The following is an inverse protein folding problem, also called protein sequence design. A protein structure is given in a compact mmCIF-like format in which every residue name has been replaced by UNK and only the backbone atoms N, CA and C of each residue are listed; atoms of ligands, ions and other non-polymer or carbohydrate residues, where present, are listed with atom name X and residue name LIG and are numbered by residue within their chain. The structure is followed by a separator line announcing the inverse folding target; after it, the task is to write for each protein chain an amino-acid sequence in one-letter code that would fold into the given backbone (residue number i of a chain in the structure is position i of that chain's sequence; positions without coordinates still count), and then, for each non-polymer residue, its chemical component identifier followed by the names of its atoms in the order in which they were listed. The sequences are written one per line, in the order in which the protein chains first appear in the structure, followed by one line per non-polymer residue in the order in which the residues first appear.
data_IF_351163100128
#
_entry.id   IF_351163100128
#
_cell.length_a   1.000
_cell.length_b   1.000
_cell.length_c   1.000
_cell.angle_alpha   90.00
_cell.angle_beta   90.00
_cell.angle_gamma   90.00
#
_symmetry.space_group_name_H-M   'P 1'
#
loop_
_entity.id
_entity.type
_entity.pdbx_description
1 polymer ?
#
# COMPACT_ATOMS: atom_id res chain seq x y z
N UNK A 1 -0.52 -17.79 -6.55
CA UNK A 1 0.93 -16.80 -6.23
C UNK A 1 0.15 -15.44 -7.43
N UNK A 2 -0.28 -16.09 -8.65
CA UNK A 2 -0.78 -14.54 -8.90
C UNK A 2 -1.37 -13.50 -8.19
N UNK A 3 -2.27 -14.04 -7.33
CA UNK A 3 -3.53 -13.47 -6.89
C UNK A 3 -2.95 -12.97 -5.68
N UNK A 4 -1.78 -13.14 -4.60
CA UNK A 4 -0.96 -12.89 -3.54
C UNK A 4 -0.22 -12.03 -3.80
N UNK A 5 0.75 -12.15 -4.75
CA UNK A 5 1.67 -11.01 -5.64
C UNK A 5 0.25 -9.50 -5.72
N UNK A 6 -0.40 -10.07 -6.13
CA UNK A 6 -1.54 -8.69 -6.44
C UNK A 6 -1.98 -8.20 -4.97
N UNK A 7 -2.42 -8.90 -3.92
CA UNK A 7 -2.90 -8.63 -2.88
C UNK A 7 -1.20 -7.43 -2.48
N UNK A 8 -0.22 -8.12 -2.17
CA UNK A 8 1.18 -7.19 -1.63
C UNK A 8 0.66 -6.01 -2.63
N UNK A 9 0.70 -6.03 -3.93
CA UNK A 9 0.71 -4.81 -4.65
C UNK A 9 -0.83 -3.85 -3.80
N UNK A 10 -1.61 -4.28 -3.64
CA UNK A 10 -2.56 -3.52 -3.50
C UNK A 10 -2.26 -2.87 -1.69
N UNK A 11 -1.38 -3.62 -0.80
CA UNK A 11 -1.16 -3.33 0.47
C UNK A 11 -0.17 -2.39 0.18
N UNK A 12 0.82 -2.20 -0.65
CA UNK A 12 2.30 -1.21 -1.32
C UNK A 12 1.36 -0.12 -1.73
N UNK A 13 0.42 -0.04 -2.74
CA UNK A 13 0.17 1.17 -2.81
C UNK A 13 -0.82 2.08 -1.59
N UNK A 14 -1.58 0.88 -1.07
CA UNK A 14 -1.97 1.73 0.21
C UNK A 14 -1.21 2.09 1.20
N UNK A 15 0.17 2.12 1.59
CA UNK A 15 0.99 2.44 2.28
C UNK A 15 1.84 2.86 1.59
N UNK A 16 2.47 3.14 0.53
CA UNK A 16 2.96 4.43 -0.35
C UNK A 16 1.64 5.46 -0.53
N UNK A 17 0.35 5.50 -0.24
CA UNK A 17 -0.87 6.79 0.14
C UNK A 17 -0.35 7.09 1.37
N UNK A 18 -0.56 6.73 1.80
CA UNK A 18 -0.48 6.78 3.54
C UNK A 18 1.10 7.75 4.05
N UNK A 19 1.69 6.78 3.91
CA UNK A 19 3.47 7.15 3.69
C UNK A 19 3.28 8.43 2.82
N UNK A 20 2.87 8.77 1.59
CA UNK A 20 3.50 9.92 0.85
C UNK A 20 2.51 11.17 0.49
N UNK A 21 2.55 11.99 -0.09
CA UNK A 21 1.98 13.37 -0.33
C UNK A 21 0.61 13.48 -0.25
N UNK A 22 -0.31 12.03 -0.52
CA UNK A 22 -1.50 12.14 -0.21
C UNK A 22 -2.42 12.89 0.90
N UNK A 23 -1.49 11.64 2.06
CA UNK A 23 -1.60 12.05 3.59
C UNK A 23 -1.63 13.77 3.84
N UNK A 24 -0.46 14.11 3.56
CA UNK A 24 -0.17 15.62 3.74
C UNK A 24 -0.51 16.38 3.13
N UNK A 25 -1.14 16.46 1.69
CA UNK A 25 -2.56 16.67 1.39
C UNK A 25 -3.48 17.16 2.37
N UNK A 26 -4.31 15.76 2.88
CA UNK A 26 -5.49 15.91 3.67
C UNK A 26 -5.44 16.47 4.67
N UNK A 27 -3.87 16.71 5.11
CA UNK A 27 -3.79 17.21 6.92
C UNK A 27 -4.06 18.32 6.13
N UNK A 28 -3.04 18.97 5.38
CA UNK A 28 -3.01 20.40 5.16
C UNK A 28 -4.53 20.79 4.74
N UNK A 29 -4.96 20.21 3.81
CA UNK A 29 -6.91 20.84 3.80
C UNK A 29 -7.60 20.65 4.66
N UNK A 30 -8.11 19.50 5.78
CA UNK A 30 -8.13 19.89 7.32
C UNK A 30 -7.62 21.31 8.36
N UNK A 31 -6.70 21.16 8.21
CA UNK A 31 -5.91 22.23 8.61
C UNK A 31 -6.20 23.80 8.00
N UNK A 32 -6.44 24.13 6.96
CA UNK A 32 -6.35 25.06 6.16
C UNK A 32 -8.16 25.52 6.62
N UNK A 33 -8.99 24.63 6.22
CA UNK A 33 -10.40 24.52 6.07
C UNK A 33 -11.18 24.66 7.60
N UNK A 34 -9.93 24.06 8.36
CA UNK A 34 -10.37 24.45 10.07
C UNK A 34 -10.10 26.05 10.58
N UNK A 35 -9.13 26.71 9.69
CA UNK A 35 -8.83 28.16 9.86
C UNK A 35 -9.80 29.10 9.21
N UNK A 36 -9.90 28.45 8.00
CA UNK A 36 -11.22 29.09 7.20
C UNK A 36 -12.66 29.17 8.29
N UNK A 37 -12.98 27.49 8.88
CA UNK A 37 -14.38 28.09 9.45
C UNK A 37 -13.77 28.98 10.81
N UNK A 38 -13.14 28.47 11.43
CA UNK A 38 -12.88 29.43 12.31
C UNK A 38 -12.69 31.37 11.90
N UNK A 39 -12.27 31.74 11.06
CA UNK A 39 -12.17 32.75 10.45
C UNK A 39 -13.85 33.16 10.25
N UNK A 40 -14.33 32.43 9.45
CA UNK A 40 -15.49 33.26 9.25
C UNK A 40 -16.50 33.35 10.54
N UNK A 41 -16.43 31.89 11.59
CA UNK A 41 -17.27 32.06 12.98
C UNK A 41 -16.86 32.73 13.66
N UNK A 42 -15.52 33.37 13.81
CA UNK A 42 -14.82 34.55 15.23
C UNK A 42 -15.57 35.74 14.16
N UNK A 43 -15.55 36.06 12.61
CA UNK A 43 -15.77 36.99 12.06
C UNK A 43 -17.85 37.45 12.68
N UNK A 44 -18.08 36.35 12.13
CA UNK A 44 -19.65 35.91 12.38
C UNK A 44 -20.33 36.81 14.15
N UNK A 45 -19.74 35.98 15.16
CA UNK A 45 -19.60 36.06 16.54
C UNK A 45 -18.85 37.45 17.02
N UNK A 46 -17.77 38.02 16.16
CA UNK A 46 -18.11 39.56 17.00
C UNK A 46 -18.95 40.78 16.18
N UNK A 47 -19.29 40.30 15.19
CA UNK A 47 -20.55 41.40 14.23
C UNK A 47 -21.98 40.83 15.63
N UNK A 48 -21.91 39.97 15.85
CA UNK A 48 -22.85 39.66 17.61
C UNK A 48 -23.09 40.35 18.97
N UNK A 49 -21.40 40.48 18.92
CA UNK A 49 -21.08 40.85 20.23
C UNK A 49 -20.57 42.67 20.13
N UNK A 50 -20.55 42.92 19.07
CA UNK A 50 -20.23 44.48 18.78
C UNK A 50 -21.75 45.17 18.14
N UNK A 51 -23.23 43.97 18.66
CA UNK A 51 -23.84 44.79 18.50
C UNK A 51 -24.98 45.23 19.30
N UNK A 52 -25.70 46.34 19.18
CA UNK A 52 -27.05 46.91 19.83
C UNK A 52 -28.16 46.40 19.82
N UNK A 53 -29.23 46.82 20.71
CA UNK A 53 -30.51 46.25 20.35
C UNK A 53 -30.91 46.44 19.26
N UNK A 54 -30.87 47.72 18.78
CA UNK A 54 -30.97 48.03 17.30
C UNK A 54 -30.30 48.66 16.45
N UNK A 55 -28.95 48.33 16.89
CA UNK A 55 -27.79 48.83 15.71
C UNK A 55 -26.65 47.41 15.67
N UNK A 56 -26.14 47.01 14.26
CA UNK A 56 -25.66 45.83 14.35
C UNK A 56 -25.66 45.35 12.71
N UNK A 57 -24.70 44.25 12.61
CA UNK A 57 -24.00 44.05 11.47
C UNK A 57 -25.19 42.66 10.84
N UNK A 58 -25.19 42.11 11.63
CA UNK A 58 -26.00 40.68 11.09
C UNK A 58 -27.58 40.88 11.66
N UNK A 59 -28.38 40.42 10.76
CA UNK A 59 -29.86 40.68 11.21
C UNK A 59 -30.42 39.00 10.85
N UNK A 60 -31.68 38.97 11.92
CA UNK A 60 -32.17 37.53 11.94
C UNK A 60 -33.04 36.69 10.70
N UNK A 61 -33.52 37.83 9.93
CA UNK A 61 -34.50 37.84 8.81
C UNK A 61 -34.02 39.16 7.79
N UNK A 62 -34.25 38.93 6.71
CA UNK A 62 -33.93 40.08 5.88
C UNK A 62 -35.58 40.64 5.96
N UNK A 63 -35.65 41.50 5.41
CA UNK A 63 -36.27 42.89 5.82
C UNK A 63 -36.95 43.35 6.98
N UNK A 64 -36.34 43.45 8.19
CA UNK A 64 -36.71 43.06 9.81
C UNK A 64 -35.21 43.80 10.50
N UNK A 65 -35.62 44.51 11.00
CA UNK A 65 -35.31 45.33 12.20
C UNK A 65 -34.27 44.57 13.40
N UNK A 66 -34.58 43.33 13.30
CA UNK A 66 -34.15 42.21 14.25
C UNK A 66 -32.66 41.85 14.62
N UNK A 67 -32.06 42.81 14.71
CA UNK A 67 -30.20 42.69 15.03
C UNK A 67 -30.27 41.53 16.05
N UNK A 68 -29.16 40.64 15.30
CA UNK A 68 -28.66 39.81 16.34
C UNK A 68 -27.65 40.26 17.27
N UNK A 69 -27.71 40.32 18.65
CA UNK A 69 -26.89 40.92 19.66
C UNK A 69 -26.46 40.00 20.06
N UNK A 70 -26.16 38.66 20.11
CA UNK A 70 -25.70 37.69 21.31
C UNK A 70 -24.96 36.46 20.53
N UNK A 71 -24.12 35.89 20.56
CA UNK A 71 -23.84 34.63 19.92
C UNK A 71 -24.74 33.39 19.67
N UNK A 72 -25.47 33.29 20.53
CA UNK A 72 -26.62 32.30 21.33
C UNK A 72 -27.36 32.85 20.17
N UNK A 73 -27.86 33.62 20.19
CA UNK A 73 -28.63 33.85 18.91
C UNK A 73 -28.94 33.91 17.64
N UNK A 74 -27.33 34.16 17.14
CA UNK A 74 -26.44 33.66 16.14
C UNK A 74 -27.17 32.38 15.84
N UNK A 75 -26.85 31.32 16.49
CA UNK A 75 -26.39 30.02 16.80
C UNK A 75 -28.18 29.43 16.71
N UNK A 76 -28.74 30.10 17.14
CA UNK A 76 -30.28 29.46 17.80
C UNK A 76 -31.13 29.67 16.47
N UNK A 77 -30.63 31.02 15.28
CA UNK A 77 -31.12 31.82 13.93
C UNK A 77 -30.56 30.76 13.05
N UNK A 78 -29.34 30.32 12.85
CA UNK A 78 -28.65 29.47 11.94
C UNK A 78 -27.47 28.44 13.20
N UNK A 79 -28.06 26.97 12.67
CA UNK A 79 -27.50 26.04 13.41
C UNK A 79 -25.90 25.68 13.19
N UNK A 80 -25.89 25.78 11.59
CA UNK A 80 -24.58 25.55 11.40
C UNK A 80 -23.42 26.59 11.08
N UNK A 81 -24.09 28.26 11.96
CA UNK A 81 -23.07 29.21 12.18
C UNK A 81 -22.35 29.00 13.73
N UNK A 82 -22.18 27.89 14.09
CA UNK A 82 -21.36 27.54 14.96
C UNK A 82 -20.32 26.57 14.62
N UNK A 83 -19.19 26.28 15.55
CA UNK A 83 -18.03 25.40 14.84
C UNK A 83 -18.52 24.08 16.04
N UNK A 84 -18.32 22.91 15.25
CA UNK A 84 -18.77 21.81 15.71
C UNK A 84 -17.17 21.30 16.29
N UNK A 85 -17.06 21.33 18.12
CA UNK A 85 -16.31 20.66 18.50
C UNK A 85 -16.18 18.87 18.61
N UNK A 86 -17.04 18.18 17.98
CA UNK A 86 -17.18 16.75 18.17
C UNK A 86 -16.06 15.82 17.34
N UNK A 87 -15.48 14.88 17.62
CA UNK A 87 -14.33 14.35 17.03
C UNK A 87 -14.72 14.07 15.29
N UNK A 88 -13.98 14.41 14.51
CA UNK A 88 -14.24 14.13 12.73
C UNK A 88 -14.33 12.46 12.98
N UNK A 89 -15.56 12.30 12.35
CA UNK A 89 -15.85 10.81 11.86
C UNK A 89 -15.43 10.99 10.02
N UNK A 90 -15.06 9.38 9.67
CA UNK A 90 -14.81 9.07 8.76
C UNK A 90 -16.89 9.28 7.89
N UNK A 91 -16.44 10.19 6.23
CA UNK A 91 -17.92 10.18 6.26
C UNK A 91 -17.18 10.25 4.51
N UNK A 92 -18.01 9.44 3.90
CA UNK A 92 -17.70 8.88 2.14
C UNK A 92 -18.14 10.11 1.85
N UNK A 93 -18.72 10.89 1.83
CA UNK A 93 -19.54 11.85 1.34
C UNK A 93 -18.74 13.13 0.62
N UNK A 94 -18.53 13.18 -0.68
CA UNK A 94 -17.90 14.32 -0.85
C UNK A 94 -17.94 16.05 -0.36
N UNK A 95 -17.52 16.91 -0.24
CA UNK A 95 -17.87 17.81 0.04
C UNK A 95 -18.69 18.73 -0.87
N UNK A 96 -19.34 19.62 -0.62
CA UNK A 96 -20.53 19.96 -1.64
C UNK A 96 -20.06 21.46 -1.37
N UNK A 97 -19.98 22.56 -0.81
CA UNK A 97 -19.59 23.81 -0.75
C UNK A 97 -18.18 24.19 -1.55
N UNK A 98 -16.83 23.38 -0.52
CA UNK A 98 -16.29 23.21 -1.25
C UNK A 98 -15.11 22.23 -1.98
N UNK A 99 -14.92 22.28 -3.23
CA UNK A 99 -14.84 21.23 -4.19
C UNK A 99 -13.31 21.33 -5.11
N UNK A 100 -13.07 20.30 -5.57
CA UNK A 100 -12.09 20.50 -6.31
C UNK A 100 -11.48 21.50 -7.27
N UNK A 101 -12.68 22.44 -7.41
CA UNK A 101 -13.13 23.64 -8.50
C UNK A 101 -12.70 24.67 -7.81
N UNK A 102 -13.48 25.02 -6.74
CA UNK A 102 -14.01 26.07 -6.31
C UNK A 102 -14.24 25.96 -5.19
N UNK A 103 -15.81 27.83 -5.08
CA UNK A 103 -16.69 27.20 -3.97
C UNK A 103 -18.08 26.73 -5.02
N UNK A 104 -19.02 25.94 -4.35
CA UNK A 104 -20.25 26.02 -5.04
C UNK A 104 -21.41 26.93 -4.14
N UNK A 105 -22.54 26.81 -5.02
CA UNK A 105 -23.70 27.68 -3.93
C UNK A 105 -23.68 29.36 -4.28
N UNK A 106 -24.40 29.59 -3.55
CA UNK A 106 -24.61 31.29 -3.83
C UNK A 106 -23.26 32.11 -3.66
N UNK A 107 -22.06 31.56 -3.10
CA UNK A 107 -20.57 32.29 -3.10
C UNK A 107 -20.57 31.91 -4.31
N UNK A 108 -20.34 31.18 -5.10
CA UNK A 108 -19.98 30.83 -6.27
C UNK A 108 -19.22 31.80 -7.85
N UNK A 109 -20.60 32.74 -7.33
CA UNK A 109 -20.22 34.32 -8.75
C UNK A 109 -20.14 35.12 -8.11
N UNK A 110 -19.59 35.08 -6.94
CA UNK A 110 -19.66 36.39 -5.58
C UNK A 110 -21.18 36.86 -5.60
N UNK A 111 -20.73 37.99 -4.36
CA UNK A 111 -22.16 38.61 -4.15
C UNK A 111 -21.70 40.36 -4.13
N UNK A 112 -22.53 40.99 -4.17
CA UNK A 112 -22.58 42.21 -4.59
C UNK A 112 -22.98 43.14 -3.38
N UNK A 113 -22.74 43.88 -3.13
CA UNK A 113 -23.46 45.04 -2.08
C UNK A 113 -24.78 44.62 -1.69
N UNK A 114 -25.87 44.89 -2.93
CA UNK A 114 -27.08 44.85 -2.12
C UNK A 114 -27.53 43.27 -1.58
N UNK A 115 -26.49 42.07 -2.32
CA UNK A 115 -26.47 40.59 -2.44
C UNK A 115 -26.50 40.87 -0.74
N UNK A 116 -25.22 41.22 -0.23
CA UNK A 116 -24.65 40.77 1.45
C UNK A 116 -25.11 41.62 2.10
N UNK A 117 -26.22 42.79 1.84
CA UNK A 117 -26.86 43.66 2.70
C UNK A 117 -27.96 43.68 2.60
N UNK A 118 -28.77 44.79 3.31
CA UNK A 118 -30.64 44.74 3.52
C UNK A 118 -30.00 46.29 3.90
N UNK A 119 -30.61 47.34 2.95
CA UNK A 119 -31.22 48.21 2.85
C UNK A 119 -32.29 49.19 3.78
N UNK A 120 -33.44 47.79 3.87
CA UNK A 120 -34.43 48.05 4.53
C UNK A 120 -34.60 48.69 6.08
N UNK A 121 -33.61 48.32 6.68
CA UNK A 121 -33.24 49.20 8.12
C UNK A 121 -32.16 49.74 8.53
N UNK A 122 -32.04 50.43 8.96
CA UNK A 122 -30.98 51.68 9.39
C UNK A 122 -30.05 50.93 10.81
N UNK A 123 -29.47 50.21 10.57
CA UNK A 123 -29.03 49.26 11.46
C UNK A 123 -27.75 49.76 11.72
N UNK A 124 -26.76 50.82 10.97
CA UNK A 124 -25.67 51.60 11.26
C UNK A 124 -24.43 50.19 11.11
N UNK A 125 -23.99 49.19 10.51
CA UNK A 125 -23.08 48.46 10.19
C UNK A 125 -21.81 49.35 10.06
N UNK A 126 -21.24 49.79 10.33
CA UNK A 126 -19.57 50.71 10.29
C UNK A 126 -18.87 49.79 9.36
N UNK A 127 -18.45 48.58 10.11
CA UNK A 127 -17.55 47.46 9.11
C UNK A 127 -18.13 47.24 7.35
N UNK A 128 -19.55 47.44 7.04
CA UNK A 128 -20.39 47.04 6.17
C UNK A 128 -20.27 48.45 4.97
N UNK A 129 -19.65 49.29 5.45
CA UNK A 129 -19.70 50.91 4.55
C UNK A 129 -18.53 50.90 3.66
N UNK A 130 -18.83 51.51 2.67
CA UNK A 130 -17.87 51.44 0.98
C UNK A 130 -16.71 52.47 1.57
N UNK A 131 -16.00 51.46 0.97
CA UNK A 131 -14.05 51.85 0.95
C UNK A 131 -13.84 53.78 1.20
N UNK A 132 -14.46 54.07 0.65
CA UNK A 132 -14.53 55.91 1.08
C UNK A 132 -14.77 55.94 1.42
N UNK A 133 -15.52 55.23 2.44
CA UNK A 133 -16.31 56.17 4.00
C UNK A 133 -16.37 55.07 4.88
N UNK A 134 -15.08 54.55 5.17
CA UNK A 134 -15.17 52.75 5.89
C UNK A 134 -15.11 53.17 7.38
N UNK A 135 -15.99 52.73 8.31
CA UNK A 135 -16.55 54.03 9.86
C UNK A 135 -15.77 53.04 11.09
N UNK A 136 -15.67 51.65 10.74
CA UNK A 136 -14.61 51.08 11.62
C UNK A 136 -14.31 51.56 12.93
N UNK A 137 -13.02 52.82 12.39
CA UNK A 137 -11.83 53.15 12.92
C UNK A 137 -12.42 54.89 12.88
N UNK A 138 -13.78 55.71 12.44
CA UNK A 138 -13.66 56.77 12.30
C UNK A 138 -14.81 57.13 12.22
N UNK A 139 -15.67 56.36 12.96
CA UNK A 139 -17.28 56.61 12.76
C UNK A 139 -18.36 57.22 11.89
N UNK A 140 -19.10 58.47 12.65
CA UNK A 140 -19.46 59.37 11.65
C UNK A 140 -18.83 59.80 10.50
N UNK A 141 -17.85 59.73 10.61
CA UNK A 141 -17.23 60.27 9.66
C UNK A 141 -16.80 59.60 8.58
N UNK A 142 -16.43 58.54 8.94
CA UNK A 142 -15.65 57.79 7.95
C UNK A 142 -14.28 58.24 7.59
N UNK A 143 -13.21 56.89 6.93
CA UNK A 143 -12.12 57.02 6.26
C UNK A 143 -12.17 56.54 5.12
N UNK A 144 -11.15 56.85 3.84
CA UNK A 144 -10.74 56.35 2.38
C UNK A 144 -9.76 54.98 3.16
N UNK A 145 -10.05 53.46 2.64
CA UNK A 145 -9.50 52.75 2.90
C UNK A 145 -9.09 51.86 1.58
N UNK A 146 -9.24 52.47 0.22
CA UNK A 146 -9.12 52.56 -1.11
C UNK A 146 -7.48 51.91 -1.11
N UNK A 147 -6.93 52.41 -0.65
CA UNK A 147 -4.98 51.97 -0.61
C UNK A 147 -5.01 50.28 0.02
N UNK A 148 -5.64 50.15 0.79
CA UNK A 148 -5.80 48.83 1.56
C UNK A 148 -7.59 48.40 1.84
N UNK A 149 -7.45 47.38 1.09
CA UNK A 149 -8.92 47.22 1.16
C UNK A 149 -9.19 46.45 2.48
N UNK A 150 -9.97 46.26 3.49
CA UNK A 150 -10.60 45.33 4.50
C UNK A 150 -10.15 44.18 4.07
N UNK A 151 -10.15 42.93 4.35
CA UNK A 151 -10.28 41.60 4.08
C UNK A 151 -11.36 40.80 5.01
N UNK A 152 -12.13 40.36 5.22
CA UNK A 152 -12.91 40.05 6.76
C UNK A 152 -13.52 38.69 6.11
N UNK A 153 -13.15 37.82 7.56
CA UNK A 153 -13.47 36.71 7.50
C UNK A 153 -12.91 35.77 6.34
N UNK A 154 -11.63 35.24 6.57
CA UNK A 154 -10.61 35.09 6.58
C UNK A 154 -10.29 34.81 4.92
N UNK A 155 -10.53 36.27 4.11
CA UNK A 155 -10.86 37.02 3.35
C UNK A 155 -12.05 36.43 2.19
N UNK A 156 -13.00 36.09 2.56
CA UNK A 156 -14.20 35.43 1.67
C UNK A 156 -15.20 36.94 1.98
N UNK A 157 -15.01 37.74 3.18
CA UNK A 157 -15.71 39.18 2.74
C UNK A 157 -14.50 40.12 2.51
N UNK A 158 -15.13 41.02 1.63
CA UNK A 158 -14.43 42.45 1.39
C UNK A 158 -15.14 43.50 1.13
N UNK A 159 -14.78 44.71 1.32
CA UNK A 159 -15.66 45.87 0.60
C UNK A 159 -15.24 46.54 -0.69
N UNK A 160 -16.40 47.05 -1.20
CA UNK A 160 -16.12 47.89 -2.38
C UNK A 160 -16.47 49.05 -2.58
N UNK A 161 -16.83 50.07 -3.50
CA UNK A 161 -17.67 51.74 -3.10
C UNK A 161 -18.67 51.72 -2.37
N UNK A 162 -19.26 50.40 -1.94
CA UNK A 162 -20.70 50.66 -1.20
C UNK A 162 -20.99 50.18 -0.11
N UNK A 163 -20.23 48.86 -0.26
CA UNK A 163 -19.62 47.60 1.09
C UNK A 163 -19.76 46.27 0.85
N UNK A 164 -19.97 45.62 1.86
CA UNK A 164 -19.65 44.13 1.95
C UNK A 164 -19.92 43.71 0.22
N UNK A 165 -19.07 43.16 -0.28
CA UNK A 165 -19.06 41.94 -1.43
C UNK A 165 -18.14 40.40 -1.01
N UNK A 166 -18.53 39.48 -1.76
CA UNK A 166 -17.69 38.29 -2.31
C UNK A 166 -17.58 38.33 -3.38
N UNK A 167 -15.96 38.24 -3.33
CA UNK A 167 -15.74 37.77 -4.76
C UNK A 167 -15.91 36.69 -5.28
N UNK A 168 -15.63 36.80 -6.66
CA UNK A 168 -16.13 34.96 -7.36
C UNK A 168 -15.48 34.23 -6.55
N UNK A 169 -15.65 33.34 -6.38
CA UNK A 169 -14.72 32.09 -5.86
C UNK A 169 -14.95 30.53 -6.68
N UNK A 170 -15.53 30.50 -7.78
CA UNK A 170 -15.70 29.37 -8.51
C UNK A 170 -14.86 28.78 -9.16
N UNK A 171 -13.25 29.21 -9.16
CA UNK A 171 -12.17 28.42 -9.44
C UNK A 171 -11.26 29.06 -8.31
N UNK A 172 -10.02 27.62 -8.77
CA UNK A 172 -9.60 27.98 -7.56
C UNK A 172 -8.21 28.87 -7.86
N UNK A 173 -7.95 29.50 -8.84
CA UNK A 173 -7.21 30.61 -8.76
C UNK A 173 -7.83 31.82 -8.16
N UNK A 174 -8.83 31.92 -8.32
CA UNK A 174 -9.75 33.10 -7.97
C UNK A 174 -10.11 32.55 -6.30
N UNK A 175 -10.15 32.00 -6.04
CA UNK A 175 -10.41 31.42 -4.54
C UNK A 175 -9.15 31.65 -3.87
N UNK A 176 -7.76 31.07 -4.75
CA UNK A 176 -6.91 31.44 -3.95
C UNK A 176 -5.97 32.85 -3.72
N UNK A 177 -6.57 33.60 -4.32
CA UNK A 177 -6.19 35.26 -4.70
C UNK A 177 -7.49 35.73 -3.17
N UNK A 178 -8.62 35.25 -3.78
CA UNK A 178 -9.48 35.55 -2.44
C UNK A 178 -9.00 35.55 -0.79
N UNK A 179 -8.53 34.61 -0.76
CA UNK A 179 -8.61 33.94 0.73
C UNK A 179 -7.27 32.45 0.42
N UNK A 180 -6.24 32.67 1.21
CA UNK A 180 -4.81 32.06 1.26
C UNK A 180 -5.45 30.65 1.91
N UNK A 181 -6.78 30.71 2.47
CA UNK A 181 -6.96 29.49 3.57
C UNK A 181 -8.26 29.02 2.85
N UNK A 182 -9.23 29.68 1.41
CA UNK A 182 -10.00 28.64 0.88
C UNK A 182 -8.62 27.99 -0.38
N UNK A 183 -7.93 28.91 -1.23
CA UNK A 183 -7.25 28.80 -2.26
C UNK A 183 -6.67 27.19 -1.63
N UNK A 184 -5.87 27.12 -0.48
CA UNK A 184 -5.47 26.19 0.32
C UNK A 184 -6.23 24.81 0.17
N UNK A 185 -7.88 24.89 1.13
CA UNK A 185 -8.60 23.81 0.93
C UNK A 185 -8.77 23.16 -0.55
N UNK A 186 -9.13 24.44 -1.69
CA UNK A 186 -9.21 23.81 -2.88
C UNK A 186 -7.90 23.24 -3.36
N UNK A 187 -6.77 23.40 -3.13
CA UNK A 187 -5.85 22.56 -3.21
C UNK A 187 -5.43 21.48 -2.93
N UNK A 188 -6.16 21.16 -1.36
CA UNK A 188 -6.17 19.62 -0.81
C UNK A 188 -7.18 18.91 -1.31
N UNK A 189 -8.62 19.49 -1.15
CA UNK A 189 -9.76 18.91 -2.03
C UNK A 189 -9.41 18.04 -3.53
N UNK A 190 -8.18 19.06 -4.91
CA UNK A 190 -8.24 18.32 -5.47
C UNK A 190 -7.15 17.21 -5.53
N UNK A 191 -5.94 17.72 -4.90
CA UNK A 191 -4.97 16.55 -4.45
C UNK A 191 -5.37 15.51 -3.20
N UNK A 192 -6.71 15.05 -3.03
CA UNK A 192 -7.62 13.62 -1.93
C UNK A 192 -7.18 12.88 -3.16
N UNK A 193 -6.22 12.12 -3.10
CA UNK A 193 -5.71 10.81 -3.78
C UNK A 193 -7.24 10.29 -3.65
N UNK A 194 -7.66 9.72 -4.65
CA UNK A 194 -9.08 8.65 -4.80
C UNK A 194 -8.83 7.87 -4.08
N UNK A 195 -9.81 7.17 -3.41
CA UNK A 195 -9.85 5.89 -2.54
C UNK A 195 -9.03 4.54 -3.72
N UNK A 196 -8.39 3.72 -2.92
CA UNK A 196 -8.19 2.81 -3.03
C UNK A 196 -9.17 1.65 -3.15
N UNK A 197 -9.88 1.68 -3.88
CA UNK A 197 -11.33 0.50 -4.05
C UNK A 197 -10.29 -0.74 -3.45
N UNK A 198 -10.80 -1.42 -2.74
CA UNK A 198 -10.53 -2.94 -2.75
C UNK A 198 -10.96 -3.90 -4.21
N UNK A 199 -10.51 -4.19 -4.88
CA UNK A 199 -11.01 -4.72 -6.04
C UNK A 199 -11.73 -5.73 -5.25
N UNK A 200 -12.41 -6.34 -5.42
CA UNK A 200 -13.74 -7.14 -5.09
C UNK A 200 -13.21 -8.38 -5.97
N UNK A 201 -12.38 -8.83 -6.69
CA UNK A 201 -12.22 -9.96 -7.19
C UNK A 201 -12.07 -11.70 -6.83
N UNK A 202 -13.81 -11.64 -6.39
CA UNK A 202 -13.92 -12.84 -5.61
C UNK A 202 -14.80 -13.57 -6.86
N UNK A 203 -14.48 -13.18 -8.43
CA UNK A 203 -14.97 -13.84 -9.42
C UNK A 203 -14.10 -13.39 -10.42
N UNK A 204 -14.11 -14.57 -11.56
CA UNK A 204 -13.28 -14.76 -12.51
C UNK A 204 -13.36 -13.40 -13.77
N UNK A 205 -14.93 -12.58 -13.95
CA UNK A 205 -15.01 -11.51 -14.54
C UNK A 205 -13.72 -10.63 -13.91
N UNK A 206 -14.53 -9.90 -12.75
CA UNK A 206 -13.31 -9.21 -11.82
C UNK A 206 -12.15 -9.69 -12.01
N UNK A 207 -11.48 -10.70 -11.46
CA UNK A 207 -9.99 -10.41 -12.19
C UNK A 207 -9.74 -10.49 -13.24
N UNK A 208 -10.48 -10.75 -14.49
CA UNK A 208 -10.32 -10.20 -16.11
C UNK A 208 -10.09 -8.56 -15.90
N UNK A 209 -11.07 -8.64 -15.44
CA UNK A 209 -10.90 -6.32 -15.23
C UNK A 209 -9.94 -5.95 -14.40
N UNK A 210 -9.63 -6.58 -13.08
CA UNK A 210 -9.19 -5.52 -12.60
C UNK A 210 -7.35 -5.58 -13.71
N UNK A 211 -7.04 -4.47 -13.60
CA UNK A 211 -6.03 -3.90 -13.91
C UNK A 211 -4.60 -3.94 -13.06
N UNK A 212 -5.14 -3.86 -11.63
CA UNK A 212 -3.47 -4.35 -10.72
C UNK A 212 -3.56 -6.11 -10.96
N UNK A 213 -4.30 -6.91 -11.42
CA UNK A 213 -4.20 -8.42 -11.44
C UNK A 213 -3.70 -8.50 -12.67
N UNK A 214 -4.06 -7.55 -13.77
CA UNK A 214 -3.24 -7.94 -15.03
C UNK A 214 -1.92 -8.16 -14.88
N UNK A 215 -1.19 -6.89 -14.22
CA UNK A 215 0.23 -6.77 -13.68
C UNK A 215 1.16 -8.28 -13.11
N UNK A 216 0.32 -8.82 -12.72
CA UNK A 216 0.27 -10.15 -12.05
C UNK A 216 0.01 -11.45 -12.54
N UNK A 217 -0.61 -11.16 -13.57
CA UNK A 217 -1.01 -12.35 -14.31
C UNK A 217 0.39 -12.44 -15.40
N UNK A 218 0.50 -11.35 -16.06
CA UNK A 218 1.99 -11.43 -16.83
C UNK A 218 3.03 -11.63 -15.81
N UNK A 219 3.40 -11.85 -15.17
CA UNK A 219 4.18 -12.02 -14.62
C UNK A 219 3.98 -13.79 -13.94
N UNK A 220 3.39 -14.43 -13.74
CA UNK A 220 2.64 -15.59 -13.25
C UNK A 220 2.01 -16.79 -14.25
N UNK A 221 1.41 -16.41 -15.13
CA UNK A 221 0.69 -16.94 -16.06
C UNK A 221 1.75 -16.88 -17.36
N UNK A 222 2.29 -15.48 -17.72
CA UNK A 222 3.16 -15.62 -18.95
C UNK A 222 4.50 -15.71 -18.75
N UNK A 223 5.20 -15.66 -17.62
CA UNK A 223 6.63 -14.91 -17.32
C UNK A 223 7.16 -14.26 -17.84
N UNK A 224 6.01 -12.70 -17.57
CA UNK A 224 6.63 -11.64 -18.30
C UNK A 224 6.68 -10.73 -17.29
N UNK A 225 7.39 -9.60 -17.41
CA UNK A 225 7.31 -8.52 -16.91
C UNK A 225 6.21 -7.46 -16.92
N UNK A 226 5.86 -6.79 -15.71
CA UNK A 226 4.50 -6.43 -15.56
C UNK A 226 4.43 -5.43 -16.64
N UNK A 227 4.96 -5.09 -17.25
CA UNK A 227 5.13 -3.71 -18.28
C UNK A 227 4.72 -4.22 -19.47
N UNK A 228 5.26 -6.09 -20.18
CA UNK A 228 5.21 -6.21 -21.85
C UNK A 228 3.98 -7.08 -21.71
N UNK A 229 3.23 -6.40 -22.97
CA UNK A 229 1.68 -6.36 -22.70
C UNK A 229 1.69 -7.57 -23.86
N UNK A 230 2.71 -7.71 -24.25
CA UNK A 230 2.04 -9.39 -25.61
C UNK A 230 1.92 -10.08 -24.77
N UNK A 231 0.62 -10.56 -25.68
CA UNK A 231 0.19 -11.85 -25.19
C UNK A 231 -1.08 -11.98 -24.41
N UNK A 232 -1.11 -10.26 -23.79
CA UNK A 232 -2.09 -10.20 -22.79
C UNK A 232 -3.44 -10.60 -23.03
N UNK A 233 -4.36 -10.83 -24.69
CA UNK A 233 -5.04 -11.36 -25.38
C UNK A 233 -5.33 -13.23 -24.56
N UNK A 234 -4.21 -13.34 -24.56
CA UNK A 234 -3.99 -14.72 -23.53
C UNK A 234 -4.64 -15.20 -22.11
N UNK A 235 -4.57 -14.02 -21.19
CA UNK A 235 -4.38 -13.94 -20.18
C UNK A 235 -6.08 -14.52 -19.68
N UNK A 236 -7.12 -13.93 -20.46
CA UNK A 236 -8.55 -14.39 -19.29
C UNK A 236 -8.90 -15.95 -19.70
N UNK A 237 -8.36 -16.93 -20.93
CA UNK A 237 -8.48 -18.19 -20.47
C UNK A 237 -7.14 -18.90 -19.91
N UNK A 238 -6.49 -18.32 -19.47
CA UNK A 238 -5.20 -18.61 -18.22
C UNK A 238 -5.85 -18.42 -17.05
N UNK A 239 -6.52 -17.41 -16.91
CA UNK A 239 -7.03 -17.21 -15.51
C UNK A 239 -7.98 -17.90 -15.55
N UNK A 240 -9.04 -18.42 -16.37
CA UNK A 240 -10.30 -19.39 -16.47
C UNK A 240 -9.91 -20.63 -16.29
N UNK A 241 -8.84 -21.53 -16.52
CA UNK A 241 -8.34 -22.21 -17.06
C UNK A 241 -7.64 -22.66 -15.42
N UNK A 242 -6.47 -21.55 -14.52
CA UNK A 242 -6.46 -21.61 -13.45
C UNK A 242 -7.36 -21.62 -12.47
N UNK A 243 -8.32 -20.73 -12.23
CA UNK A 243 -9.43 -21.35 -11.15
C UNK A 243 -10.69 -22.12 -11.69
N UNK A 244 -11.07 -22.45 -12.83
CA UNK A 244 -12.45 -23.49 -13.19
C UNK A 244 -13.62 -22.26 -13.44
N UNK A 245 -13.71 -21.87 -12.00
CA UNK A 245 -15.23 -21.16 -11.67
C UNK A 245 -14.79 -20.44 -10.55
N UNK A 246 -16.20 -19.19 -10.16
CA UNK A 246 -15.83 -17.98 -9.39
C UNK A 246 -15.94 -19.39 -7.98
N UNK A 247 -16.26 -20.29 -7.62
CA UNK A 247 -16.41 -20.93 -6.56
C UNK A 247 -14.36 -21.41 -6.37
N UNK A 248 -13.99 -21.94 -7.59
CA UNK A 248 -12.40 -22.17 -7.35
C UNK A 248 -11.40 -20.77 -6.89
N UNK A 249 -12.02 -19.55 -7.69
CA UNK A 249 -11.42 -18.05 -6.99
C UNK A 249 -11.85 -18.13 -5.79
N UNK A 250 -12.54 -18.24 -4.81
CA UNK A 250 -13.30 -18.17 -3.38
C UNK A 250 -12.08 -18.92 -2.80
N UNK A 251 -12.38 -20.36 -3.17
CA UNK A 251 -11.52 -21.34 -2.39
C UNK A 251 -9.76 -21.75 -2.26
N UNK A 252 -9.78 -21.28 -3.90
CA UNK A 252 -8.24 -21.05 -3.76
C UNK A 252 -7.07 -19.47 -3.30
N UNK A 253 -8.02 -18.72 -3.27
CA UNK A 253 -7.96 -17.04 -2.71
C UNK A 253 -8.15 -17.05 -1.48
N UNK A 254 -9.30 -17.22 -0.48
CA UNK A 254 -9.45 -17.18 0.80
C UNK A 254 -9.93 -18.39 1.60
N UNK A 255 -10.31 -19.41 1.59
CA UNK A 255 -10.90 -20.21 2.25
C UNK A 255 -9.74 -20.93 1.87
N UNK A 256 -8.65 -21.78 1.46
CA UNK A 256 -7.48 -22.25 1.95
C UNK A 256 -6.56 -22.16 2.93
N UNK A 257 -6.44 -20.30 2.22
CA UNK A 257 -5.49 -19.94 3.05
C UNK A 257 -6.36 -19.84 4.95
N UNK A 258 -7.63 -19.07 4.84
CA UNK A 258 -8.03 -18.73 6.16
C UNK A 258 -8.22 -20.13 7.33
N UNK A 259 -8.48 -21.58 5.90
CA UNK A 259 -8.66 -22.69 7.51
C UNK A 259 -7.21 -23.47 7.10
N UNK A 260 -5.87 -22.52 7.10
CA UNK A 260 -4.76 -23.34 7.11
C UNK A 260 -4.50 -23.53 8.45
N UNK A 261 -4.39 -24.61 9.16
CA UNK A 261 -4.73 -24.57 10.53
C UNK A 261 -2.53 -24.48 11.18
N UNK A 262 -2.75 -23.22 12.40
CA UNK A 262 -1.87 -23.13 13.05
C UNK A 262 -1.77 -23.66 14.05
N UNK A 263 0.06 -24.53 14.17
CA UNK A 263 0.98 -25.26 15.50
C UNK A 263 0.41 -24.65 16.90
N UNK A 264 0.26 -25.97 17.79
CA UNK A 264 -0.28 -25.16 19.09
C UNK A 264 0.85 -24.22 19.14
N UNK A 265 1.89 -24.14 19.35
CA UNK A 265 3.38 -23.58 19.78
C UNK A 265 3.15 -22.19 19.28
N UNK A 266 2.84 -22.09 17.77
CA UNK A 266 3.06 -20.99 16.96
C UNK A 266 1.42 -19.70 17.27
N UNK A 267 0.52 -20.60 17.71
CA UNK A 267 -0.76 -19.76 17.73
C UNK A 267 -0.43 -18.82 18.68
N UNK A 268 -1.04 -17.18 18.33
CA UNK A 268 -1.06 -16.22 19.43
C UNK A 268 -2.13 -16.12 20.71
N UNK A 269 -3.10 -16.97 20.27
CA UNK A 269 -4.04 -17.63 21.15
C UNK A 269 -4.72 -19.17 20.86
N UNK A 270 -5.30 -19.29 22.19
CA UNK A 270 -6.12 -20.97 21.80
C UNK A 270 -7.62 -20.74 20.56
N UNK A 271 -7.73 -19.42 20.88
CA UNK A 271 -9.19 -19.39 19.34
C UNK A 271 -8.75 -19.11 17.99
N UNK A 272 -7.20 -18.83 18.45
CA UNK A 272 -6.83 -18.76 16.81
C UNK A 272 -5.75 -19.69 16.41
N UNK A 273 -6.51 -20.99 15.93
CA UNK A 273 -6.11 -22.35 15.77
C UNK A 273 -5.81 -22.38 14.02
N UNK A 274 -6.48 -21.36 13.61
CA UNK A 274 -5.88 -21.09 12.01
C UNK A 274 -5.84 -19.69 11.81
N UNK A 275 -5.21 -19.68 10.25
CA UNK A 275 -4.40 -18.32 9.67
C UNK A 275 -5.90 -17.29 9.78
N UNK A 276 -7.06 -17.62 8.95
CA UNK A 276 -7.80 -16.54 8.68
C UNK A 276 -8.68 -16.56 10.14
N UNK A 277 -8.25 -16.65 11.58
CA UNK A 277 -9.25 -16.28 12.74
C UNK A 277 -7.52 -15.27 13.32
N UNK A 278 -6.87 -14.95 12.49
CA UNK A 278 -5.97 -14.09 12.89
C UNK A 278 -6.30 -12.73 12.25
N UNK A 279 -6.86 -11.39 13.11
CA UNK A 279 -6.45 -9.97 12.73
C UNK A 279 -5.60 -9.32 12.77
N UNK A 280 -4.84 -9.68 13.65
CA UNK A 280 -3.22 -8.91 14.39
C UNK A 280 -2.36 -8.95 13.17
N UNK A 281 -1.83 -7.57 12.60
CA UNK A 281 -0.80 -8.11 11.61
C UNK A 281 0.10 -8.55 12.06
N UNK A 282 0.72 -7.59 12.87
CA UNK A 282 1.94 -8.50 13.65
C UNK A 282 1.89 -9.89 14.37
N UNK A 283 1.08 -10.83 14.37
CA UNK A 283 0.93 -12.04 14.74
C UNK A 283 0.76 -12.48 13.12
N UNK A 284 0.51 -11.81 12.40
CA UNK A 284 0.58 -12.92 10.51
C UNK A 284 1.89 -12.82 10.03
N UNK A 285 2.46 -11.45 10.65
CA UNK A 285 3.86 -11.12 10.02
C UNK A 285 4.94 -12.14 11.20
N UNK A 286 4.72 -12.61 12.19
CA UNK A 286 5.62 -13.78 13.29
C UNK A 286 5.43 -14.91 12.77
N UNK A 287 4.33 -15.49 12.14
CA UNK A 287 3.94 -16.56 11.73
C UNK A 287 4.84 -16.95 10.05
N UNK A 288 4.31 -15.37 9.32
CA UNK A 288 5.23 -15.62 8.14
C UNK A 288 6.51 -15.54 8.45
N UNK A 289 7.39 -14.66 9.24
CA UNK A 289 9.09 -15.17 9.07
C UNK A 289 9.17 -16.54 9.88
N UNK A 290 8.53 -17.01 10.74
CA UNK A 290 8.71 -18.55 11.33
C UNK A 290 9.00 -19.66 9.83
N UNK A 291 7.58 -19.88 9.14
CA UNK A 291 7.24 -20.53 8.29
C UNK A 291 8.80 -20.32 7.34
N UNK A 292 8.93 -18.77 6.77
CA UNK A 292 9.94 -18.81 5.84
C UNK A 292 11.21 -19.56 6.15
N UNK A 293 11.54 -19.01 7.62
CA UNK A 293 13.37 -19.40 8.09
C UNK A 293 13.07 -21.27 7.81
N UNK A 294 11.90 -21.70 8.18
CA UNK A 294 11.54 -23.55 8.55
C UNK A 294 11.93 -23.87 7.19
N UNK A 295 11.42 -23.02 6.13
CA UNK A 295 11.36 -23.51 4.81
C UNK A 295 12.66 -22.85 3.57
N UNK A 296 13.16 -22.19 4.19
CA UNK A 296 14.63 -21.83 3.77
C UNK A 296 15.88 -22.69 4.61
N UNK A 297 15.63 -23.31 5.64
CA UNK A 297 16.25 -24.68 6.15
C UNK A 297 16.22 -25.73 5.70
N UNK A 298 15.12 -25.79 5.77
CA UNK A 298 14.56 -27.33 5.06
C UNK A 298 14.64 -27.61 3.24
N UNK A 299 14.99 -26.21 2.77
CA UNK A 299 15.42 -26.17 1.29
C UNK A 299 17.40 -26.56 1.30
N UNK A 300 18.07 -25.84 2.14
CA UNK A 300 19.39 -25.91 2.41
C UNK A 300 19.74 -27.45 2.83
N UNK A 301 19.09 -27.49 3.68
CA UNK A 301 18.99 -29.32 4.10
C UNK A 301 19.17 -30.43 3.01
N UNK A 302 18.01 -29.86 2.08
CA UNK A 302 17.99 -30.96 0.75
C UNK A 302 18.93 -30.42 -0.45
N UNK A 303 19.19 -28.81 -0.05
CA UNK A 303 20.61 -29.12 -1.12
C UNK A 303 22.02 -29.30 -0.73
N UNK A 304 22.07 -29.42 0.19
CA UNK A 304 23.09 -30.43 1.29
C UNK A 304 22.92 -31.79 1.07
N UNK A 305 21.91 -32.41 0.94
CA UNK A 305 21.49 -33.81 0.77
C UNK A 305 21.84 -34.11 -0.73
N UNK A 306 21.53 -33.86 -1.41
CA UNK A 306 21.57 -33.66 -3.05
C UNK A 306 23.23 -33.29 -3.54
N UNK A 307 23.91 -32.45 -2.11
CA UNK A 307 25.61 -32.06 -2.71
C UNK A 307 26.22 -33.55 -2.28
N UNK A 308 25.73 -33.92 -1.11
CA UNK A 308 26.63 -35.43 -0.02
C UNK A 308 26.55 -36.28 -1.07
N UNK A 309 24.93 -36.59 -1.87
CA UNK A 309 25.07 -37.34 -2.61
C UNK A 309 25.60 -37.70 -3.89
N UNK A 310 25.93 -36.38 -4.53
CA UNK A 310 26.93 -36.35 -5.68
C UNK A 310 28.60 -36.12 -5.35
N UNK A 311 28.68 -35.95 -4.52
CA UNK A 311 30.18 -36.04 -4.00
C UNK A 311 29.96 -37.56 -3.76
N UNK A 312 29.64 -38.36 -2.91
CA UNK A 312 29.35 -39.76 -3.48
C UNK A 312 29.66 -40.61 -4.45
N UNK A 313 28.98 -39.94 -5.19
CA UNK A 313 29.00 -40.30 -6.75
C UNK A 313 30.58 -40.14 -7.31
N UNK A 314 30.91 -38.82 -7.06
CA UNK A 314 32.06 -38.79 -7.86
C UNK A 314 33.79 -38.75 -7.24
N UNK A 315 33.35 -38.99 -5.75
CA UNK A 315 34.58 -39.38 -5.37
C UNK A 315 34.14 -40.92 -4.72
N UNK A 316 33.94 -42.09 -5.50
CA UNK A 316 33.72 -42.82 -4.43
C UNK A 316 34.49 -43.69 -3.64
N UNK A 317 34.04 -44.25 -2.62
CA UNK A 317 35.07 -44.94 -1.14
C UNK A 317 35.96 -45.63 -1.93
N UNK A 318 37.64 -45.60 -1.67
CA UNK A 318 38.73 -46.50 -2.41
C UNK A 318 38.39 -47.71 -2.20
N UNK A 319 38.47 -49.18 -2.58
CA UNK A 319 38.07 -50.19 -2.22
C UNK A 319 38.72 -50.82 -0.66
N UNK A 320 39.69 -50.33 -0.14
CA UNK A 320 40.21 -50.91 1.05
C UNK A 320 40.02 -50.26 1.85
N UNK A 321 39.03 -49.08 1.74
CA UNK A 321 37.89 -48.54 2.57
C UNK A 321 37.19 -48.97 3.15
N UNK A 322 36.51 -49.91 1.96
CA UNK A 322 35.35 -50.98 2.05
C UNK A 322 35.60 -51.95 2.34
N UNK A 323 36.93 -52.33 2.22
CA UNK A 323 37.25 -53.57 2.84
C UNK A 323 37.28 -53.79 4.35
N UNK A 324 38.15 -52.13 4.73
CA UNK A 324 38.49 -52.50 6.26
C UNK A 324 36.75 -52.09 7.42
N UNK A 325 35.94 -52.00 6.43
CA UNK A 325 34.40 -51.68 6.88
C UNK A 325 33.72 -53.38 6.69
N UNK A 326 34.07 -54.14 5.90
CA UNK A 326 33.38 -55.17 6.03
C UNK A 326 34.38 -56.33 7.22
N UNK A 327 35.75 -56.10 7.02
CA UNK A 327 36.71 -56.68 8.42
C UNK A 327 36.43 -56.24 9.91
N UNK A 328 34.99 -54.68 10.11
CA UNK A 328 35.15 -54.43 11.60
C UNK A 328 33.83 -54.56 11.68
N UNK A 329 32.74 -54.48 11.06
CA UNK A 329 31.64 -54.64 11.53
C UNK A 329 31.23 -56.11 11.63
N UNK A 330 31.80 -57.36 11.55
CA UNK A 330 31.03 -58.32 11.42
C UNK A 330 31.85 -59.75 12.41
N UNK A 331 32.32 -59.16 13.76
CA UNK A 331 32.66 -59.96 15.17
C UNK A 331 31.57 -60.95 15.64
N UNK A 332 30.56 -60.73 15.77
CA UNK A 332 29.34 -61.70 16.41
C UNK A 332 27.74 -61.61 15.72
N UNK A 333 27.62 -63.05 15.29
CA UNK A 333 26.25 -63.63 14.96
C UNK A 333 25.89 -63.41 13.47
N UNK A 334 25.07 -64.76 13.10
CA UNK A 334 24.58 -64.89 11.76
C UNK A 334 23.73 -63.97 11.40
N UNK A 335 22.83 -63.44 12.01
CA UNK A 335 22.07 -61.94 11.54
C UNK A 335 22.74 -60.78 11.36
N UNK A 336 23.75 -60.79 11.36
CA UNK A 336 24.53 -59.37 11.01
C UNK A 336 25.04 -60.10 9.06
N UNK A 337 24.62 -61.17 8.88
CA UNK A 337 25.60 -61.48 7.57
C UNK A 337 24.39 -61.20 6.57
N UNK A 338 23.17 -61.20 6.43
CA UNK A 338 22.14 -60.89 6.05
C UNK A 338 22.07 -59.46 5.28
N UNK A 339 22.64 -58.45 6.58
CA UNK A 339 22.81 -57.05 6.17
C UNK A 339 23.73 -56.68 5.43
N UNK A 340 24.88 -57.31 5.60
CA UNK A 340 26.19 -56.86 4.93
C UNK A 340 26.34 -57.18 3.57
N UNK A 341 25.81 -58.81 3.35
CA UNK A 341 25.48 -59.03 1.98
C UNK A 341 24.99 -57.90 1.15
N UNK A 342 24.48 -57.07 1.21
CA UNK A 342 23.21 -55.87 1.07
C UNK A 342 24.57 -54.76 0.20
N UNK A 343 25.54 -55.13 1.88
CA UNK A 343 26.87 -54.13 1.01
C UNK A 343 27.93 -54.54 -0.17
N UNK A 344 27.61 -55.67 -0.16
CA UNK A 344 28.25 -56.22 -1.38
C UNK A 344 29.60 -57.29 -0.75
N UNK A 345 29.72 -57.43 0.77
CA UNK A 345 30.30 -58.21 1.52
C UNK A 345 30.68 -59.94 1.50
N UNK A 346 31.23 -60.92 1.18
CA UNK A 346 31.10 -62.38 1.19
C UNK A 346 32.55 -62.87 1.91
N UNK A 347 31.66 -63.88 2.62
CA UNK A 347 32.46 -64.96 3.38
C UNK A 347 33.54 -65.56 1.93
N UNK A 348 34.88 -65.65 2.40
CA UNK A 348 35.92 -66.08 1.29
C UNK A 348 36.20 -67.16 2.10
N UNK A 349 35.86 -68.78 1.75
CA UNK A 349 35.97 -69.73 2.52
C UNK A 349 37.80 -70.45 2.24
N UNK A 350 38.59 -69.27 1.79
CA UNK A 350 39.59 -70.08 1.34
C UNK A 350 40.92 -69.58 2.37
N UNK A 351 40.32 -69.24 3.23
CA UNK A 351 41.98 -68.35 4.51
C UNK A 351 41.78 -69.57 5.56
N UNK A 352 42.11 -70.81 5.78
CA UNK A 352 42.24 -71.70 6.63
C UNK A 352 42.57 -71.00 8.09
N UNK A 353 43.54 -69.83 8.15
CA UNK A 353 43.94 -69.85 9.53
C UNK A 353 43.91 -68.24 9.83
N UNK A 354 43.11 -67.57 9.54
CA UNK A 354 42.40 -66.32 9.87
C UNK A 354 41.16 -65.42 9.33
N UNK A 355 40.26 -66.10 9.82
CA UNK A 355 38.95 -65.57 8.85
C UNK A 355 38.42 -64.27 8.51
N UNK A 356 38.96 -63.59 7.79
CA UNK A 356 39.17 -62.31 7.38
C UNK A 356 38.02 -62.45 6.13
N UNK A 357 37.29 -61.28 5.74
CA UNK A 357 36.45 -61.22 4.88
C UNK A 357 36.69 -60.07 3.98
N UNK A 358 35.92 -60.55 2.81
CA UNK A 358 36.43 -59.95 1.81
C UNK A 358 34.81 -59.47 0.66
N UNK A 359 35.68 -58.13 0.14
CA UNK A 359 34.94 -57.58 -0.92
C UNK A 359 34.38 -58.94 -1.91
N UNK A 360 32.96 -59.00 -2.73
CA UNK A 360 32.95 -60.21 -3.45
C UNK A 360 33.48 -59.71 -5.27
N UNK A 361 33.75 -60.66 -5.97
CA UNK A 361 34.74 -60.30 -6.72
C UNK A 361 33.95 -59.39 -8.03
N UNK A 362 32.42 -59.75 -8.15
CA UNK A 362 31.40 -58.68 -8.68
C UNK A 362 31.63 -57.29 -8.20
N UNK A 363 31.73 -57.20 -6.48
CA UNK A 363 31.61 -55.92 -5.90
C UNK A 363 33.56 -55.35 -6.22
N UNK A 364 33.94 -55.67 -6.16
CA UNK A 364 35.41 -55.66 -6.48
C UNK A 364 35.73 -55.12 -7.92
N UNK A 365 35.09 -55.46 -8.66
CA UNK A 365 35.37 -55.38 -10.66
C UNK A 365 34.33 -54.09 -10.92
N UNK A 366 33.13 -53.67 -9.67
CA UNK A 366 32.28 -52.43 -9.97
C UNK A 366 33.37 -51.74 -9.39
N UNK A 367 33.90 -51.66 -8.67
CA UNK A 367 34.46 -50.48 -7.87
C UNK A 367 35.66 -49.91 -8.44
N UNK A 368 36.18 -50.92 -8.87
CA UNK A 368 37.77 -50.74 -10.20
C UNK A 368 36.89 -49.48 -11.18
N UNK A 369 35.65 -50.12 -11.87
CA UNK A 369 35.17 -49.73 -12.88
C UNK A 369 34.95 -48.36 -12.35
N UNK A 370 34.40 -48.38 -11.73
CA UNK A 370 33.78 -47.10 -10.59
C UNK A 370 35.15 -45.68 -10.70
N UNK A 371 36.16 -46.77 -9.97
CA UNK A 371 37.76 -45.80 -9.84
C UNK A 371 38.51 -45.83 -11.22
N UNK A 372 38.20 -46.40 -12.51
CA UNK A 372 38.72 -46.29 -13.84
C UNK A 372 37.45 -45.08 -14.48
N UNK A 373 36.48 -44.63 -14.10
CA UNK A 373 35.45 -44.35 -14.75
C UNK A 373 35.70 -42.53 -13.91
N UNK A 374 35.95 -42.10 -12.93
CA UNK A 374 36.22 -41.41 -11.65
C UNK A 374 37.97 -40.56 -12.15
N UNK A 375 38.29 -41.54 -12.62
CA UNK A 375 39.86 -41.18 -13.00
C UNK A 375 40.35 -40.64 -14.07
N UNK A 376 39.34 -40.81 -15.40
CA UNK A 376 39.19 -40.59 -16.79
C UNK A 376 39.00 -39.12 -16.76
N UNK A 377 37.86 -38.84 -15.78
CA UNK A 377 37.13 -37.55 -15.84
C UNK A 377 38.61 -35.75 -15.18
N UNK A 378 39.06 -36.70 -14.35
CA UNK A 378 40.07 -35.95 -13.69
C UNK A 378 41.14 -35.31 -14.86
N UNK A 379 41.84 -36.17 -15.89
CA UNK A 379 42.40 -36.50 -16.63
C UNK A 379 41.92 -35.39 -17.52
N UNK A 380 40.54 -35.18 -17.75
CA UNK A 380 39.93 -34.31 -19.03
C UNK A 380 39.82 -32.70 -17.78
N UNK A 381 39.84 -32.65 -16.64
CA UNK A 381 40.07 -31.11 -16.20
C UNK A 381 41.45 -30.47 -16.45
N UNK A 382 42.58 -31.14 -16.53
CA UNK A 382 43.92 -30.85 -16.88
C UNK A 382 44.25 -30.69 -18.87
N UNK A 383 43.52 -30.99 -19.07
CA UNK A 383 43.77 -30.77 -20.48
C UNK A 383 42.87 -29.34 -21.16
N UNK A 384 42.31 -29.45 -20.24
CA UNK A 384 41.50 -27.59 -20.83
C UNK A 384 41.72 -26.10 -20.72
N UNK A 385 42.68 -25.84 -19.99
CA UNK A 385 43.54 -25.00 -19.24
C UNK A 385 44.15 -24.26 -20.29
N UNK A 386 44.72 -24.73 -21.42
CA UNK A 386 45.86 -23.87 -22.31
C UNK A 386 45.47 -23.77 -23.68
N UNK A 387 44.20 -23.23 -23.95
CA UNK A 387 43.42 -22.54 -25.24
C UNK A 387 42.16 -22.11 -24.87
N UNK A 388 42.61 -20.90 -23.91
CA UNK A 388 41.33 -19.57 -24.52
C UNK A 388 42.61 -18.43 -23.88
N UNK A 389 43.14 -17.85 -25.21
CA UNK A 389 43.65 -16.45 -25.68
C UNK A 389 42.99 -16.46 -26.35
N UNK A 390 41.95 -14.85 -26.54
CA UNK A 390 41.32 -13.99 -26.75
C UNK A 390 40.35 -14.15 -27.80
N UNK A 391 38.68 -13.85 -27.50
CA UNK A 391 37.88 -13.46 -28.54
C UNK A 391 37.98 -11.63 -28.56
N UNK A 392 38.14 -11.51 -29.62
CA UNK A 392 37.67 -9.78 -29.92
C UNK A 392 36.34 -9.43 -30.52
N UNK A 393 35.90 -8.39 -29.50
CA UNK A 393 34.82 -8.17 -29.91
C UNK A 393 34.08 -7.56 -30.99
N UNK A 394 33.51 -7.78 -31.39
CA UNK A 394 32.08 -7.72 -32.66
C UNK A 394 31.18 -7.00 -32.47
N UNK A 395 31.26 -5.47 -33.17
CA UNK A 395 29.74 -4.54 -33.26
C UNK A 395 28.59 -4.85 -33.40
N UNK A 396 27.54 -4.61 -33.22
CA UNK A 396 26.31 -4.94 -33.82
C UNK A 396 26.88 -3.99 -34.59
N UNK A 397 26.54 -3.69 -35.74
CA UNK A 397 26.65 -2.69 -37.03
C UNK A 397 25.11 -3.43 -37.81
N UNK A 398 24.31 -2.00 -38.11
CA UNK A 398 22.90 -2.11 -38.55
C UNK A 398 23.24 -1.82 -40.11
N UNK A 399 22.44 -2.51 -40.93
CA UNK A 399 22.06 -1.79 -42.30
C UNK A 399 20.99 -3.44 -43.00
N UNK A 400 20.02 -3.12 -43.28
CA UNK A 400 19.19 -2.21 -44.50
C UNK A 400 17.64 -1.78 -43.79
#
# INVERSE_FOLDING_TARGET
MAVWSMLTEQIERVANLVSGPASAHGLKGARYVGRLQGAVTEFLETQTYASAATKGCLQAVAGRTNIINAAAELHSAYDSCKLDWAEPTLEDTPPAVITKTGTQGKLRNGLSHDDTTDSSANTDCDTGTGTGTYKLTYGTTGHSVKGHVPKLAGGLLTVDTNGFTVPVLNTKVVASTASEYLGAAVKAANNLAPFIDSADINAIPALKSAAIFKDSARRYFLNKSKTEAQEDNSLPSLIEAAFNDDAGVKKDMYEAADNYPIPEELRPSVAQDKVGKINDFHNLMRLYFHFKNSNTKTLLDKIKKLQDAENQKKNPKPAEDREKVCNTKGKYKQEDYEKLAKEGCVFNPKCEKDKKRALSEESKQAVEKEEAAAATTEKCKRKLKTKCTKAPSRKIGRKI
#
